data_IF_216211933666
#
_entry.id   IF_216211933666
#
_cell.length_a   1.000
_cell.length_b   1.000
_cell.length_c   1.000
_cell.angle_alpha   90.00
_cell.angle_beta   90.00
_cell.angle_gamma   90.00
#
_symmetry.space_group_name_H-M   'P 1'
#
loop_
_entity.id
_entity.type
_entity.pdbx_description
1 polymer ?
#
# COMPACT_ATOMS: atom_id res chain seq x y z
N UNK A 1 17.21 -5.06 -4.27
CA UNK A 1 16.35 -3.40 -4.83
C UNK A 1 15.69 -3.21 -5.99
N UNK A 2 16.42 -4.12 -7.06
CA UNK A 2 14.85 -3.80 -8.24
C UNK A 2 14.00 -4.97 -8.24
N UNK A 3 14.40 -6.29 -7.34
CA UNK A 3 13.29 -7.12 -7.22
C UNK A 3 12.69 -6.78 -6.03
N UNK A 4 12.62 -5.66 -5.42
CA UNK A 4 11.52 -5.35 -4.11
C UNK A 4 10.63 -4.24 -4.97
N UNK A 5 11.27 -3.74 -5.73
CA UNK A 5 10.30 -2.27 -6.81
C UNK A 5 9.72 -2.99 -7.63
N UNK A 6 10.47 -4.20 -8.37
CA UNK A 6 9.41 -4.22 -9.39
C UNK A 6 8.40 -5.46 -9.19
N UNK A 7 9.05 -6.74 -8.70
CA UNK A 7 8.10 -7.51 -8.24
C UNK A 7 7.04 -7.56 -6.94
N UNK A 8 7.74 -6.96 -5.46
CA UNK A 8 6.77 -6.48 -4.64
C UNK A 8 5.70 -5.24 -4.96
N UNK A 9 6.43 -4.54 -5.16
CA UNK A 9 5.34 -3.23 -5.22
C UNK A 9 4.33 -3.25 -6.38
N UNK A 10 5.01 -3.59 -7.58
CA UNK A 10 3.55 -4.12 -9.35
C UNK A 10 3.10 -5.25 -8.24
N UNK A 11 3.28 -6.03 -7.79
CA UNK A 11 2.40 -6.79 -7.49
C UNK A 11 1.34 -6.78 -6.56
N UNK A 12 1.42 -6.14 -5.59
CA UNK A 12 0.80 -5.05 -4.52
C UNK A 12 -0.31 -4.54 -5.28
N UNK A 13 0.16 -3.37 -6.33
CA UNK A 13 -0.65 -2.34 -6.61
C UNK A 13 -0.87 -2.84 -7.58
N UNK A 14 -1.03 -4.04 -8.23
CA UNK A 14 -1.56 -4.66 -9.14
C UNK A 14 -2.98 -5.18 -8.73
N UNK A 15 -2.63 -5.87 -7.48
CA UNK A 15 -4.01 -6.25 -6.46
C UNK A 15 -4.82 -4.94 -5.92
N UNK A 16 -4.05 -4.30 -5.14
CA UNK A 16 -4.81 -3.52 -4.58
C UNK A 16 -5.49 -2.52 -5.45
N UNK A 17 -4.43 -1.62 -6.22
CA UNK A 17 -5.06 -0.65 -7.10
C UNK A 17 -5.45 -0.56 -8.56
N UNK A 18 -5.07 -1.89 -8.58
CA UNK A 18 -4.87 -2.59 -10.44
C UNK A 18 -7.04 -2.64 -10.41
N UNK A 19 -6.62 -3.94 -9.44
CA UNK A 19 -7.98 -5.40 -9.41
C UNK A 19 -9.21 -5.23 -7.97
N UNK A 20 -8.29 -4.98 -7.23
CA UNK A 20 -9.44 -4.49 -5.76
C UNK A 20 -9.91 -2.99 -5.79
N UNK A 21 -9.14 -2.10 -5.78
CA UNK A 21 -9.74 -0.91 -5.64
C UNK A 21 -10.90 -0.02 -6.87
N UNK A 22 -10.33 -0.78 -8.16
CA UNK A 22 -10.89 -0.14 -9.26
C UNK A 22 -12.26 -0.87 -9.02
N UNK A 23 -12.49 -2.27 -8.59
CA UNK A 23 -13.78 -2.94 -8.15
C UNK A 23 -14.97 -2.18 -7.14
N UNK A 24 -13.87 -1.66 -6.11
CA UNK A 24 -14.98 -1.40 -5.31
C UNK A 24 -15.39 0.21 -5.24
N UNK A 25 -14.40 0.38 -6.11
CA UNK A 25 -14.61 2.10 -6.63
C UNK A 25 -15.90 2.39 -7.49
N UNK A 26 -16.13 1.00 -8.43
CA UNK A 26 -17.03 0.67 -9.44
C UNK A 26 -18.36 0.66 -9.01
N UNK A 27 -18.21 -0.75 -7.85
CA UNK A 27 -19.65 -0.73 -7.13
C UNK A 27 -20.05 0.47 -6.05
N UNK A 28 -18.99 0.88 -5.17
CA UNK A 28 -19.53 1.63 -3.86
C UNK A 28 -19.01 3.32 -4.07
N UNK A 29 -18.39 3.53 -5.38
CA UNK A 29 -18.11 5.16 -5.31
C UNK A 29 -16.56 5.29 -5.07
N UNK A 30 -16.02 6.38 -5.65
CA UNK A 30 -14.20 6.77 -4.91
C UNK A 30 -14.05 6.56 -3.59
N UNK A 31 -15.65 7.14 -2.44
CA UNK A 31 -14.90 7.41 -1.82
C UNK A 31 -14.96 6.25 -0.36
N UNK A 32 -15.82 5.57 -0.74
CA UNK A 32 -16.23 4.12 0.08
C UNK A 32 -15.51 3.37 -0.39
N UNK A 33 -15.38 3.41 -1.70
CA UNK A 33 -14.16 1.74 -2.12
C UNK A 33 -12.72 2.25 -2.01
N UNK A 34 -12.65 3.46 -1.71
CA UNK A 34 -10.81 3.64 -1.98
C UNK A 34 -10.66 3.69 -0.02
N UNK A 35 -11.75 4.20 1.11
CA UNK A 35 -11.61 3.68 2.52
C UNK A 35 -11.23 2.31 2.39
N UNK A 36 -12.11 1.70 2.05
CA UNK A 36 -12.23 -0.17 1.66
C UNK A 36 -10.91 -0.76 1.37
N UNK A 37 -10.05 -0.34 0.05
CA UNK A 37 -9.25 -1.02 -0.36
C UNK A 37 -8.09 -0.33 1.01
N UNK A 38 -8.04 1.13 1.47
CA UNK A 38 -6.71 1.33 2.05
C UNK A 38 -7.07 0.58 3.82
N UNK A 39 -8.41 0.45 3.63
CA UNK A 39 -8.09 -0.36 5.32
C UNK A 39 -7.58 -2.06 5.00
N UNK A 40 -8.06 -2.70 4.01
CA UNK A 40 -7.72 -3.76 3.78
C UNK A 40 -6.41 -3.87 3.30
N UNK A 41 -5.99 -2.93 2.53
CA UNK A 41 -4.18 -3.03 2.64
C UNK A 41 -3.23 -3.33 3.69
N UNK A 42 -4.03 -1.96 4.72
CA UNK A 42 -3.60 -1.93 6.15
C UNK A 42 -3.38 -3.20 7.04
N UNK A 43 -4.75 -3.66 6.96
CA UNK A 43 -4.99 -5.06 7.73
C UNK A 43 -4.21 -6.47 7.32
N UNK A 44 -3.99 -6.12 5.52
CA UNK A 44 -2.77 -7.15 5.68
C UNK A 44 -1.40 -7.41 5.90
N UNK A 45 -1.06 -6.23 6.35
CA UNK A 45 0.16 -5.74 6.69
C UNK A 45 0.75 -6.15 8.00
N UNK A 46 -0.82 -5.54 8.56
CA UNK A 46 -0.92 -5.88 10.40
C UNK A 46 -0.94 -7.56 10.65
N UNK A 47 -1.58 -8.28 9.86
CA UNK A 47 -1.99 -9.61 10.14
C UNK A 47 -0.25 -10.50 9.57
N UNK A 48 0.57 -9.90 8.57
CA UNK A 48 1.85 -10.37 8.10
C UNK A 48 3.35 -10.12 9.23
N UNK A 49 2.85 -8.85 9.99
CA UNK A 49 3.47 -8.34 10.85
C UNK A 49 3.33 -8.80 12.60
N UNK A 50 2.32 -8.89 12.84
CA UNK A 50 1.62 -9.53 14.40
C UNK A 50 2.76 -10.01 15.28
N UNK A 51 3.36 -11.42 14.38
CA UNK A 51 4.21 -12.04 15.52
C UNK A 51 5.55 -11.46 15.71
N UNK A 52 5.88 -10.16 14.82
CA UNK A 52 7.21 -9.41 15.14
C UNK A 52 6.73 -8.46 15.90
N UNK A 53 5.72 -7.42 15.68
CA UNK A 53 5.70 -6.00 16.62
C UNK A 53 4.91 -6.18 17.68
N UNK A 54 3.82 -7.18 17.57
CA UNK A 54 3.52 -7.45 18.73
C UNK A 54 1.97 -6.20 18.64
N UNK A 55 1.16 -6.61 19.20
CA UNK A 55 -0.57 -5.68 19.76
C UNK A 55 -0.56 -4.15 19.37
N UNK A 56 0.73 -3.40 20.02
CA UNK A 56 0.52 -2.39 19.41
C UNK A 56 1.48 -1.91 18.18
N UNK A 57 2.57 -2.12 17.58
CA UNK A 57 2.88 -2.13 16.49
C UNK A 57 2.24 -2.69 15.39
N UNK A 58 1.35 -3.65 15.67
CA UNK A 58 0.36 -4.27 14.90
C UNK A 58 -0.32 -2.94 14.29
N UNK A 59 -0.65 -2.18 15.60
CA UNK A 59 -2.05 -1.04 15.50
C UNK A 59 -1.60 -0.09 14.57
N UNK A 60 -0.47 0.40 15.00
CA UNK A 60 0.84 1.25 14.12
C UNK A 60 1.10 1.22 12.87
N UNK A 61 0.79 -0.11 12.32
CA UNK A 61 1.41 -0.84 11.21
C UNK A 61 0.18 -0.66 10.40
N UNK A 62 -1.22 -1.35 10.59
CA UNK A 62 -2.38 -0.96 9.97
C UNK A 62 -2.22 -0.18 10.12
N UNK A 63 -2.80 1.14 10.91
CA UNK A 63 -2.94 2.96 10.48
C UNK A 63 -2.22 3.65 9.45
N UNK A 64 -0.37 3.71 9.02
CA UNK A 64 0.49 4.04 8.70
C UNK A 64 0.06 3.02 7.31
N UNK A 65 0.24 1.93 7.12
CA UNK A 65 -0.08 0.85 5.67
C UNK A 65 -1.57 1.61 5.29
N UNK A 66 -2.26 1.55 5.91
CA UNK A 66 -3.79 2.07 6.18
C UNK A 66 -4.30 3.23 4.98
N UNK A 67 -3.37 3.91 5.82
CA UNK A 67 -3.86 5.75 5.24
C UNK A 67 -2.54 5.46 4.27
N UNK A 68 -1.44 4.95 3.83
CA UNK A 68 -0.89 5.16 2.89
C UNK A 68 -1.39 4.23 1.73
N UNK A 69 -2.38 3.20 1.68
CA UNK A 69 -3.18 2.76 0.70
C UNK A 69 -4.55 3.50 0.48
N UNK A 70 -4.70 4.23 1.27
CA UNK A 70 -5.73 5.60 0.70
C UNK A 70 -5.01 6.66 0.16
N UNK A 71 -4.17 7.48 0.38
CA UNK A 71 -3.55 8.10 -0.20
C UNK A 71 -3.20 7.81 -1.57
N UNK A 72 -2.72 6.12 -1.79
CA UNK A 72 -2.59 5.46 -3.06
C UNK A 72 -3.12 5.85 -4.15
N UNK A 73 -4.78 5.23 -3.36
CA UNK A 73 -5.54 5.28 -4.17
C UNK A 73 -6.19 6.21 -4.67
N UNK A 74 -6.02 7.44 -4.03
CA UNK A 74 -6.66 9.20 -3.81
C UNK A 74 -5.71 9.44 -5.49
N UNK A 75 -4.45 9.23 -5.31
CA UNK A 75 -3.77 9.41 -6.02
C UNK A 75 -3.50 9.12 -7.70
N UNK A 76 -4.06 7.76 -7.48
CA UNK A 76 -4.18 7.33 -8.68
C UNK A 76 -5.39 7.65 -9.24
N UNK A 77 -6.43 7.65 -8.47
CA UNK A 77 -8.08 7.88 -9.17
C UNK A 77 -8.19 9.66 -9.44
N UNK A 78 -7.75 10.43 -8.12
CA UNK A 78 -8.17 11.32 -8.99
C UNK A 78 -6.78 12.48 -9.44
N UNK A 79 -5.96 12.25 -9.32
CA UNK A 79 -4.45 13.05 -9.96
C UNK A 79 -4.03 12.62 -11.21
N UNK A 80 -3.99 10.86 -11.41
CA UNK A 80 -3.20 10.45 -11.81
C UNK A 80 -4.25 9.72 -13.38
N UNK A 81 -4.93 10.31 -13.45
CA UNK A 81 -6.35 9.39 -14.48
C UNK A 81 -6.61 8.17 -14.20
N UNK A 82 -6.64 7.53 -13.07
CA UNK A 82 -7.10 5.85 -12.71
C UNK A 82 -5.78 5.07 -13.16
N UNK A 83 -4.58 6.17 -13.30
CA UNK A 83 -3.45 5.17 -13.39
C UNK A 83 -2.63 4.57 -12.15
N UNK A 84 -2.37 2.88 -12.42
CA UNK A 84 -1.58 2.79 -10.95
C UNK A 84 -0.34 3.18 -10.81
N UNK A 85 0.21 3.64 -12.20
CA UNK A 85 1.90 3.97 -12.32
C UNK A 85 2.08 4.75 -10.82
N UNK A 86 1.57 5.42 -10.77
CA UNK A 86 2.22 7.11 -9.56
C UNK A 86 2.02 5.92 -8.54
N UNK A 87 1.29 5.30 -7.95
CA UNK A 87 1.41 4.88 -6.21
C UNK A 87 2.15 3.32 -6.42
N UNK A 88 2.29 2.45 -7.77
CA UNK A 88 3.40 2.02 -7.99
C UNK A 88 4.96 2.46 -7.37
N UNK A 89 5.02 3.74 -8.57
CA UNK A 89 6.40 4.02 -8.39
C UNK A 89 6.66 4.33 -6.79
N UNK A 90 5.32 4.98 -6.22
CA UNK A 90 5.54 5.59 -4.61
C UNK A 90 6.13 4.46 -4.06
N UNK A 91 5.07 3.29 -3.93
CA UNK A 91 5.20 2.06 -3.10
C UNK A 91 6.35 1.51 -3.39
N UNK A 92 7.46 1.22 -4.72
CA UNK A 92 8.70 1.01 -4.84
C UNK A 92 9.68 1.49 -4.23
N UNK A 93 9.62 3.14 -4.02
CA UNK A 93 10.06 4.07 -3.66
C UNK A 93 10.28 3.89 -2.25
N UNK A 94 9.09 3.55 -1.47
CA UNK A 94 9.03 3.29 -0.23
C UNK A 94 9.43 1.50 -0.20
N UNK A 95 9.31 1.07 -0.58
CA UNK A 95 10.31 -0.51 -0.60
C UNK A 95 11.87 -0.21 -0.48
N UNK A 96 12.58 0.66 -1.83
CA UNK A 96 13.76 0.81 -1.88
C UNK A 96 14.48 1.57 -0.82
N UNK A 97 13.72 2.27 -0.21
CA UNK A 97 13.78 3.35 0.90
C UNK A 97 14.05 2.73 2.37
N UNK A 98 13.06 1.77 2.62
CA UNK A 98 13.35 0.68 3.85
C UNK A 98 14.21 -0.19 3.42
N UNK A 99 14.82 -0.82 2.56
CA UNK A 99 15.73 -1.74 2.28
C UNK A 99 16.85 -0.82 2.71
N UNK A 100 17.22 0.31 2.27
CA UNK A 100 18.64 0.76 2.05
C UNK A 100 18.49 1.49 3.90
N UNK A 101 17.70 1.61 4.32
CA UNK A 101 17.43 1.77 6.24
C UNK A 101 17.95 0.41 6.79
N UNK A 102 17.48 -0.86 6.17
CA UNK A 102 17.98 -1.85 6.79
C UNK A 102 19.88 -2.06 6.93
N UNK A 103 19.78 -2.34 5.59
CA UNK A 103 20.92 -2.25 5.38
C UNK A 103 22.18 -1.41 5.50
N UNK A 104 21.71 -0.28 6.05
CA UNK A 104 23.11 0.27 6.52
C UNK A 104 22.81 0.43 8.41
N UNK A 105 21.56 -0.43 8.77
CA UNK A 105 21.47 -0.52 10.04
C UNK A 105 20.78 0.87 10.79
N UNK A 106 20.16 1.96 9.79
CA UNK A 106 19.26 2.91 10.50
C UNK A 106 18.13 2.67 11.45
N UNK A 107 17.40 1.38 10.98
CA UNK A 107 16.21 1.27 11.77
C UNK A 107 16.04 -0.63 12.26
#
# INVERSE_FOLDING_TARGET
IIYYFIQTGLSEEIFFRGFLAKRLINKFGFRIGNIIQGLLFGLMHGIFFFGIAGVMGTIIIIVLTGMSGWVSGWINEKQSGGSIISSWVLHGLGNFTASIAVMFNII
#
